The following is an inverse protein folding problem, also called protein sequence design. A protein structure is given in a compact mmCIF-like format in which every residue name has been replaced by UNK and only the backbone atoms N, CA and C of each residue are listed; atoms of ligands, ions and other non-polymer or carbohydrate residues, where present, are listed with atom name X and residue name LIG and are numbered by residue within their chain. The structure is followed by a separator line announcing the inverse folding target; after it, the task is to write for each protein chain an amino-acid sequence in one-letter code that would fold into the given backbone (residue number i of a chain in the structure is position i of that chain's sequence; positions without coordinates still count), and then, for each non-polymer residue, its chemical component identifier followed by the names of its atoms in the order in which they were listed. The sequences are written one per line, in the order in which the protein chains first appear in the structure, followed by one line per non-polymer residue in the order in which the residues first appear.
data_IF_526271378019
#
_entry.id   IF_526271378019
#
_cell.length_a   1.000
_cell.length_b   1.000
_cell.length_c   1.000
_cell.angle_alpha   90.00
_cell.angle_beta   90.00
_cell.angle_gamma   90.00
#
_symmetry.space_group_name_H-M   'P 1'
#
loop_
_entity.id
_entity.type
_entity.pdbx_description
1 polymer ?
#
# COMPACT_ATOMS: atom_id res chain seq x y z
N UNK A 1 11.11 20.61 -12.57
CA UNK A 1 10.48 19.65 -13.49
C UNK A 1 10.08 18.37 -12.58
N UNK A 2 9.00 18.46 -12.01
CA UNK A 2 7.83 17.54 -11.23
C UNK A 2 7.35 16.24 -12.35
N UNK A 3 7.73 15.60 -12.31
CA UNK A 3 7.43 14.55 -13.60
C UNK A 3 6.39 13.84 -12.37
N UNK A 4 5.60 14.03 -13.11
CA UNK A 4 4.13 13.13 -12.58
C UNK A 4 4.08 11.86 -12.77
N UNK A 5 4.46 10.99 -11.71
CA UNK A 5 4.95 9.39 -12.21
C UNK A 5 3.37 9.06 -11.77
N UNK A 6 2.80 8.79 -13.15
CA UNK A 6 1.44 8.03 -13.47
C UNK A 6 1.22 6.85 -12.79
N UNK A 7 0.79 6.88 -11.72
CA UNK A 7 0.97 5.30 -11.07
C UNK A 7 -0.26 4.39 -11.52
N UNK A 8 0.00 3.59 -12.91
CA UNK A 8 -0.48 2.84 -13.51
C UNK A 8 -0.93 2.05 -12.63
N UNK A 9 -2.16 1.77 -12.02
CA UNK A 9 -2.60 0.25 -11.25
C UNK A 9 -3.12 -0.48 -12.00
N UNK A 10 -1.92 -1.66 -12.26
CA UNK A 10 -2.50 -2.48 -12.69
C UNK A 10 -3.18 -3.72 -11.56
N UNK A 11 -4.62 -3.69 -12.76
CA UNK A 11 -5.78 -4.31 -12.26
C UNK A 11 -5.74 -5.94 -12.90
N UNK A 12 -4.93 -6.36 -11.60
CA UNK A 12 -4.71 -7.81 -12.08
C UNK A 12 -5.92 -8.60 -11.04
N UNK A 13 -6.55 -9.50 -12.00
CA UNK A 13 -8.13 -9.94 -11.06
C UNK A 13 -7.96 -11.05 -10.00
N UNK A 14 -8.46 -11.15 -9.20
CA UNK A 14 -8.41 -12.13 -7.93
C UNK A 14 -9.42 -12.28 -7.64
N UNK A 15 -10.06 -13.45 -7.79
CA UNK A 15 -11.81 -13.51 -7.31
C UNK A 15 -11.76 -13.38 -5.54
N UNK A 16 -11.96 -11.94 -4.76
CA UNK A 16 -12.79 -12.16 -3.78
C UNK A 16 -13.88 -11.07 -3.63
N UNK A 17 -15.13 -12.16 -4.26
CA UNK A 17 -16.22 -11.04 -4.34
C UNK A 17 -17.37 -11.54 -2.59
N UNK A 18 -16.91 -10.79 -1.47
CA UNK A 18 -18.04 -9.90 -0.51
C UNK A 18 -17.61 -9.20 0.37
N UNK A 19 -17.90 -7.75 0.09
CA UNK A 19 -17.40 -6.70 0.88
C UNK A 19 -16.44 -5.62 0.05
N UNK A 20 -16.01 -5.46 -1.04
CA UNK A 20 -14.89 -4.62 -1.68
C UNK A 20 -15.50 -3.41 -1.75
N UNK A 21 -17.01 -2.95 -1.97
CA UNK A 21 -17.65 -1.91 -2.36
C UNK A 21 -17.30 -0.97 -1.06
N UNK A 22 -17.31 -1.06 -0.04
CA UNK A 22 -17.17 -0.20 0.92
C UNK A 22 -15.39 0.17 1.34
N UNK A 23 -14.88 -0.90 1.44
CA UNK A 23 -12.95 -0.53 1.45
C UNK A 23 -12.83 0.22 0.45
N UNK A 24 -13.03 0.06 -0.87
CA UNK A 24 -12.67 0.95 -1.98
C UNK A 24 -13.37 2.68 -2.01
N UNK A 25 -14.61 2.78 -1.09
CA UNK A 25 -15.00 4.24 -1.62
C UNK A 25 -13.89 4.28 0.10
N UNK A 26 -13.69 4.17 1.23
CA UNK A 26 -12.76 4.61 2.34
C UNK A 26 -11.34 4.62 1.73
N UNK A 27 -10.89 3.80 0.86
CA UNK A 27 -9.42 3.88 0.74
C UNK A 27 -9.22 4.99 -0.41
N UNK A 28 -10.20 5.19 -1.51
CA UNK A 28 -9.84 6.52 -2.06
C UNK A 28 -10.49 7.56 -1.62
N UNK A 29 -11.26 7.67 -0.36
CA UNK A 29 -11.16 9.07 0.53
C UNK A 29 -10.13 9.13 1.01
N UNK A 30 -9.22 8.24 1.57
CA UNK A 30 -7.82 8.12 1.94
C UNK A 30 -6.97 8.41 1.40
N UNK A 31 -6.69 8.33 -0.20
CA UNK A 31 -5.68 8.67 -0.99
C UNK A 31 -6.04 10.33 -1.28
N UNK A 32 -6.99 10.72 -0.66
CA UNK A 32 -6.95 12.18 -1.05
C UNK A 32 -6.87 13.21 -0.02
N UNK A 33 -6.16 12.37 1.20
CA UNK A 33 -6.66 13.36 2.54
C UNK A 33 -5.13 12.66 3.21
N UNK A 34 -4.06 11.65 2.85
CA UNK A 34 -3.19 11.04 3.16
C UNK A 34 -1.93 11.12 2.35
N UNK A 35 -0.84 10.99 3.06
CA UNK A 35 0.25 10.96 2.23
C UNK A 35 0.66 9.48 1.80
N UNK A 36 0.73 8.74 0.70
CA UNK A 36 1.49 7.63 0.24
C UNK A 36 2.33 7.56 0.08
N UNK A 37 3.32 6.70 1.49
CA UNK A 37 4.77 6.30 1.00
C UNK A 37 4.69 4.47 0.25
N UNK A 38 5.95 4.92 -0.34
CA UNK A 38 6.57 3.50 -1.36
C UNK A 38 7.40 2.74 -0.11
N UNK A 39 7.42 1.80 0.42
CA UNK A 39 8.37 1.20 1.27
C UNK A 39 8.69 -0.13 0.87
N UNK A 40 10.31 -0.44 0.88
CA UNK A 40 11.51 -1.38 -0.52
C UNK A 40 11.52 -1.77 0.48
N UNK A 41 13.16 -3.08 0.60
CA UNK A 41 13.84 -3.64 1.08
C UNK A 41 13.71 -4.03 2.05
N UNK A 42 12.46 -4.84 2.71
CA UNK A 42 11.97 -4.99 3.59
C UNK A 42 12.18 -6.53 3.68
N UNK A 43 12.24 -7.22 4.34
CA UNK A 43 12.16 -8.89 4.65
C UNK A 43 10.87 -9.56 4.12
N UNK A 44 10.90 -10.84 3.22
CA UNK A 44 9.65 -11.33 2.32
C UNK A 44 8.80 -11.78 3.45
N UNK A 45 9.19 -12.68 4.91
CA UNK A 45 8.43 -12.47 6.15
C UNK A 45 7.79 -11.63 6.35
N UNK A 46 8.35 -9.98 6.36
CA UNK A 46 7.49 -9.09 6.89
C UNK A 46 6.23 -9.04 6.34
N UNK A 47 5.24 -8.55 7.92
CA UNK A 47 3.64 -8.49 7.30
C UNK A 47 3.23 -6.92 7.64
N UNK A 48 2.27 -6.80 6.90
CA UNK A 48 1.39 -5.26 7.11
C UNK A 48 1.12 -4.88 9.11
N UNK A 49 1.23 -5.98 9.78
CA UNK A 49 1.04 -5.20 10.80
C UNK A 49 2.95 -5.02 11.57
N UNK A 50 3.78 -5.65 11.16
CA UNK A 50 4.97 -5.51 11.41
C UNK A 50 5.61 -4.30 10.89
N UNK A 51 5.31 -4.12 9.68
CA UNK A 51 5.53 -2.63 8.91
C UNK A 51 4.43 -1.55 9.43
N UNK A 52 3.07 -2.02 9.88
CA UNK A 52 2.57 -1.01 10.94
C UNK A 52 3.22 -0.41 11.85
N UNK A 53 3.62 -1.87 12.78
CA UNK A 53 4.02 -0.99 14.31
C UNK A 53 5.60 -0.28 14.38
N UNK A 54 6.02 -0.34 13.21
CA UNK A 54 7.35 -0.04 12.92
C UNK A 54 7.30 1.66 12.47
N UNK A 55 6.02 1.73 11.83
CA UNK A 55 5.51 3.13 11.49
C UNK A 55 4.74 4.26 12.54
N UNK A 56 4.64 3.40 13.24
CA UNK A 56 3.74 3.77 14.40
C UNK A 56 4.40 4.97 15.10
N UNK A 57 6.03 4.54 15.51
CA UNK A 57 6.76 5.64 16.06
C UNK A 57 7.25 7.06 15.51
N UNK A 58 6.43 7.23 13.92
CA UNK A 58 6.99 8.26 12.92
C UNK A 58 5.76 9.03 12.67
N UNK A 59 4.58 8.43 13.88
CA UNK A 59 3.12 8.88 13.37
C UNK A 59 1.85 8.40 13.55
N UNK A 60 0.87 9.02 12.94
CA UNK A 60 -0.23 8.20 13.41
C UNK A 60 -0.65 7.07 11.57
N UNK A 61 -0.58 5.73 11.64
CA UNK A 61 -0.60 5.27 10.62
C UNK A 61 -2.09 5.03 10.11
N UNK A 62 -2.65 5.19 9.02
CA UNK A 62 -3.66 5.07 8.52
C UNK A 62 -4.19 3.58 7.58
N UNK A 63 -3.32 3.53 6.49
CA UNK A 63 -3.62 2.33 6.08
C UNK A 63 -1.99 1.61 5.49
N UNK A 64 -1.36 -0.13 5.68
CA UNK A 64 -0.80 -0.06 4.83
C UNK A 64 -1.01 -1.69 4.26
N UNK A 65 -0.38 -1.61 3.27
CA UNK A 65 -0.66 -2.40 2.02
C UNK A 65 0.48 -2.97 1.68
N UNK A 66 0.34 -4.60 1.83
CA UNK A 66 1.66 -4.97 1.16
C UNK A 66 0.55 -6.04 -0.35
N UNK A 67 0.94 -5.52 -1.33
CA UNK A 67 0.82 -6.35 -2.36
C UNK A 67 1.28 -7.84 -2.52
N UNK A 68 0.63 -9.02 -2.89
CA UNK A 68 1.23 -10.18 -3.53
C UNK A 68 2.14 -10.20 -4.84
N UNK A 69 1.60 -8.97 -5.57
CA UNK A 69 2.49 -9.05 -6.22
C UNK A 69 4.23 -8.52 -6.46
N UNK A 70 5.41 -9.30 -7.15
CA UNK A 70 6.56 -8.68 -6.46
C UNK A 70 6.98 -7.59 -7.66
N UNK A 71 7.88 -6.79 -7.27
CA UNK A 71 8.30 -5.86 -8.00
C UNK A 71 9.60 -6.90 -9.10
N UNK A 72 9.66 -6.00 -10.20
CA UNK A 72 10.39 -6.38 -11.85
C UNK A 72 11.83 -7.12 -11.46
N UNK A 73 12.55 -6.80 -10.10
CA UNK A 73 13.32 -7.08 -9.28
C UNK A 73 13.31 -8.11 -8.60
N UNK A 74 12.14 -8.76 -8.47
CA UNK A 74 11.44 -10.00 -7.27
C UNK A 74 11.08 -9.53 -5.86
N UNK A 75 11.15 -8.48 -5.52
CA UNK A 75 11.37 -8.01 -4.20
C UNK A 75 9.92 -7.58 -3.61
N UNK A 76 9.62 -7.85 -2.29
CA UNK A 76 8.05 -7.14 -1.64
C UNK A 76 8.26 -5.80 -1.64
N UNK A 77 7.27 -5.18 -1.79
CA UNK A 77 7.13 -4.05 -1.53
C UNK A 77 5.52 -3.72 -1.03
N UNK A 78 5.68 -1.96 -0.06
CA UNK A 78 4.20 -2.29 0.33
C UNK A 78 4.19 -0.75 0.49
N UNK A 79 2.89 -0.28 0.83
CA UNK A 79 2.75 1.13 0.84
C UNK A 79 1.86 1.54 2.03
N UNK A 80 2.58 3.07 2.80
CA UNK A 80 1.74 3.20 4.28
C UNK A 80 1.54 4.74 3.78
N UNK A 81 0.32 4.72 4.19
CA UNK A 81 -0.58 6.03 4.40
C UNK A 81 -0.53 6.67 5.68
N UNK A 82 0.07 7.76 6.05
CA UNK A 82 -0.04 8.97 7.12
C UNK A 82 -1.04 9.93 6.68
#
# INVERSE_FOLDING_TARGET
MRESVERETVRESGNARTGLGRKRDFITKLDKVTTSFFVTNFPDDATSDDLWKLFLKFGKVGEVYIPKKLDKRGRRFGFVKF
#
